data_IF_240224552632
#
_entry.id   IF_240224552632
#
_cell.length_a   1.000
_cell.length_b   1.000
_cell.length_c   1.000
_cell.angle_alpha   90.00
_cell.angle_beta   90.00
_cell.angle_gamma   90.00
#
_symmetry.space_group_name_H-M   'P 1'
#
loop_
_entity.id
_entity.type
_entity.pdbx_description
1 polymer ?
#
# COMPACT_ATOMS: atom_id res chain seq x y z
N UNK A 1 -76.23 -29.59 -29.40
CA UNK A 1 -76.17 -28.31 -29.68
C UNK A 1 -75.13 -27.69 -28.03
N UNK A 2 -75.37 -28.86 -27.46
CA UNK A 2 -74.73 -28.04 -25.89
C UNK A 2 -73.59 -28.38 -25.90
N UNK A 3 -73.08 -29.50 -26.91
CA UNK A 3 -71.18 -29.96 -27.25
C UNK A 3 -70.87 -28.62 -27.38
N UNK A 4 -71.33 -28.04 -28.47
CA UNK A 4 -70.65 -26.93 -29.77
C UNK A 4 -70.76 -25.86 -28.88
N UNK A 5 -71.63 -25.28 -28.23
CA UNK A 5 -71.24 -24.22 -27.06
C UNK A 5 -70.37 -24.00 -26.13
N UNK A 6 -70.41 -25.19 -25.63
CA UNK A 6 -69.13 -25.56 -24.72
C UNK A 6 -67.47 -25.60 -25.56
N UNK A 7 -67.41 -26.35 -26.43
CA UNK A 7 -66.06 -26.08 -27.10
C UNK A 7 -65.97 -24.69 -27.30
N UNK A 8 -66.90 -24.28 -28.07
CA UNK A 8 -66.60 -22.67 -28.16
C UNK A 8 -66.59 -22.09 -27.19
N UNK A 9 -66.83 -21.86 -26.30
CA UNK A 9 -66.61 -21.30 -24.85
C UNK A 9 -65.68 -21.51 -24.68
N UNK A 10 -64.63 -22.73 -24.50
CA UNK A 10 -63.58 -22.99 -23.96
C UNK A 10 -62.40 -22.16 -24.84
N UNK A 11 -62.76 -22.48 -26.06
CA UNK A 11 -61.71 -21.89 -27.15
C UNK A 11 -61.96 -20.40 -26.76
N UNK A 12 -62.89 -19.48 -27.09
CA UNK A 12 -63.14 -18.19 -26.13
C UNK A 12 -61.70 -18.27 -25.31
N UNK A 13 -62.26 -18.80 -24.08
CA UNK A 13 -61.48 -18.60 -23.04
C UNK A 13 -59.91 -18.96 -23.35
N UNK A 14 -59.55 -19.60 -24.04
CA UNK A 14 -57.88 -19.93 -24.41
C UNK A 14 -57.91 -18.97 -25.24
N UNK A 15 -58.08 -18.63 -26.33
CA UNK A 15 -57.72 -17.33 -26.87
C UNK A 15 -57.64 -15.79 -26.04
N UNK A 16 -58.83 -16.03 -25.47
CA UNK A 16 -58.68 -14.53 -24.42
C UNK A 16 -57.56 -14.57 -23.44
N UNK A 17 -57.37 -16.05 -22.96
CA UNK A 17 -56.04 -16.14 -22.08
C UNK A 17 -54.66 -15.84 -22.78
N UNK A 18 -54.70 -16.27 -24.34
CA UNK A 18 -53.47 -16.16 -24.87
C UNK A 18 -53.21 -14.66 -25.05
N UNK A 19 -54.30 -13.62 -25.58
CA UNK A 19 -54.24 -12.13 -25.67
C UNK A 19 -53.67 -11.56 -24.44
N UNK A 20 -54.05 -12.21 -23.61
CA UNK A 20 -53.73 -11.67 -22.03
C UNK A 20 -51.98 -12.11 -22.00
N UNK A 21 -51.71 -13.29 -21.90
CA UNK A 21 -50.15 -13.87 -22.37
C UNK A 21 -49.38 -13.07 -23.31
N UNK A 22 -50.11 -12.70 -24.53
CA UNK A 22 -49.14 -11.65 -25.27
C UNK A 22 -48.77 -10.40 -24.74
N UNK A 23 -50.00 -9.59 -24.08
CA UNK A 23 -50.15 -8.32 -23.59
C UNK A 23 -48.91 -8.55 -22.29
N UNK A 24 -48.78 -9.27 -21.36
CA UNK A 24 -48.15 -9.38 -20.39
C UNK A 24 -46.71 -9.35 -21.02
N UNK A 25 -46.39 -10.43 -21.65
CA UNK A 25 -45.22 -10.48 -22.58
C UNK A 25 -44.68 -8.60 -23.32
N UNK A 26 -45.43 -8.17 -23.67
CA UNK A 26 -45.54 -6.73 -24.51
C UNK A 26 -44.87 -5.63 -23.41
N UNK A 27 -45.25 -5.79 -22.22
CA UNK A 27 -45.00 -5.04 -20.82
C UNK A 27 -44.07 -5.93 -20.82
N UNK A 28 -43.84 -6.66 -20.22
CA UNK A 28 -42.77 -7.15 -19.85
C UNK A 28 -41.53 -6.90 -20.94
N UNK A 29 -41.38 -6.71 -22.18
CA UNK A 29 -40.64 -6.20 -23.16
C UNK A 29 -40.13 -4.62 -23.20
N UNK A 30 -41.22 -4.08 -23.02
CA UNK A 30 -41.24 -2.47 -22.21
C UNK A 30 -40.75 -2.28 -20.93
N UNK A 31 -40.51 -2.67 -20.21
CA UNK A 31 -40.24 -2.57 -18.87
C UNK A 31 -38.66 -2.88 -19.17
N UNK A 32 -37.85 -3.96 -19.70
CA UNK A 32 -36.56 -4.52 -20.33
C UNK A 32 -36.06 -3.36 -21.19
N UNK A 33 -37.03 -2.46 -22.15
CA UNK A 33 -36.26 -1.87 -22.85
C UNK A 33 -36.25 -0.34 -21.90
N UNK A 34 -37.41 -0.14 -21.01
CA UNK A 34 -37.09 1.11 -20.18
C UNK A 34 -35.88 1.02 -18.69
N UNK A 35 -36.01 -0.26 -18.53
CA UNK A 35 -34.54 -0.46 -17.50
C UNK A 35 -33.31 0.44 -17.88
N UNK A 36 -33.11 1.41 -17.19
CA UNK A 36 -32.11 2.26 -16.90
C UNK A 36 -31.15 2.16 -16.10
N UNK A 37 -29.91 2.45 -15.95
CA UNK A 37 -29.11 2.74 -14.89
C UNK A 37 -27.53 3.67 -15.68
N UNK A 38 -27.87 4.77 -14.87
CA UNK A 38 -26.79 5.41 -14.74
C UNK A 38 -27.12 5.73 -17.02
N UNK A 39 -28.15 6.33 -17.27
CA UNK A 39 -28.59 6.53 -18.46
C UNK A 39 -28.33 5.54 -19.56
N UNK A 40 -28.47 4.58 -18.81
CA UNK A 40 -27.87 3.16 -19.97
C UNK A 40 -28.90 2.09 -19.67
N UNK A 41 -29.38 1.38 -20.59
CA UNK A 41 -29.90 0.46 -20.64
C UNK A 41 -29.38 -0.95 -19.83
N UNK A 42 -30.01 -1.45 -18.86
CA UNK A 42 -29.68 -2.29 -17.46
C UNK A 42 -28.86 -3.47 -18.58
N UNK A 43 -28.71 -3.99 -19.69
CA UNK A 43 -28.56 -4.94 -20.47
C UNK A 43 -27.29 -4.35 -21.37
N UNK A 44 -26.93 -3.53 -21.65
CA UNK A 44 -25.87 -2.98 -21.93
C UNK A 44 -25.13 -2.55 -20.74
N UNK A 45 -25.29 -2.12 -19.72
CA UNK A 45 -24.95 -1.77 -18.51
C UNK A 45 -23.94 -3.19 -17.73
N UNK A 46 -25.21 -4.14 -17.64
CA UNK A 46 -24.12 -5.23 -17.52
C UNK A 46 -23.03 -5.73 -18.82
N UNK A 47 -23.51 -5.89 -19.67
CA UNK A 47 -22.16 -5.99 -20.69
C UNK A 47 -20.74 -5.51 -20.93
N UNK A 48 -20.97 -3.94 -20.59
CA UNK A 48 -20.16 -2.93 -20.30
C UNK A 48 -19.13 -3.43 -18.86
N UNK A 49 -19.59 -4.06 -18.10
CA UNK A 49 -19.24 -3.95 -16.36
C UNK A 49 -18.53 -5.57 -16.85
N UNK A 50 -19.09 -6.43 -17.59
CA UNK A 50 -18.76 -7.51 -18.29
C UNK A 50 -17.02 -7.38 -18.86
N UNK A 51 -17.48 -6.52 -19.99
CA UNK A 51 -16.05 -6.24 -21.12
C UNK A 51 -15.41 -6.04 -19.96
N UNK A 52 -15.58 -4.28 -19.32
CA UNK A 52 -14.18 -3.89 -18.46
C UNK A 52 -14.17 -5.38 -17.30
N UNK A 53 -14.87 -6.01 -16.93
CA UNK A 53 -13.85 -7.33 -16.59
C UNK A 53 -12.82 -8.16 -16.64
N UNK A 54 -13.39 -8.36 -18.22
CA UNK A 54 -12.18 -8.71 -19.22
C UNK A 54 -11.21 -8.36 -19.71
N UNK A 55 -11.13 -7.10 -19.57
CA UNK A 55 -10.22 -6.26 -20.11
C UNK A 55 -9.13 -5.82 -19.18
N UNK A 56 -9.68 -5.60 -17.78
CA UNK A 56 -9.06 -5.99 -16.43
C UNK A 56 -8.56 -6.87 -16.16
N UNK A 57 -8.92 -8.26 -16.07
CA UNK A 57 -7.75 -9.51 -16.27
C UNK A 57 -7.49 -9.69 -17.19
N UNK A 58 -7.73 -9.21 -18.59
CA UNK A 58 -6.37 -9.44 -19.62
C UNK A 58 -5.41 -8.61 -19.40
N UNK A 59 -4.91 -7.30 -18.63
CA UNK A 59 -4.18 -6.35 -18.53
C UNK A 59 -3.39 -6.92 -17.19
N UNK A 60 -4.21 -7.67 -16.24
CA UNK A 60 -3.62 -8.43 -15.13
C UNK A 60 -2.72 -10.01 -15.56
N UNK A 61 -3.06 -10.09 -16.94
CA UNK A 61 -2.21 -11.22 -17.11
C UNK A 61 -0.54 -10.63 -17.56
N UNK A 62 -0.53 -9.73 -17.32
CA UNK A 62 1.10 -9.10 -17.74
C UNK A 62 1.11 -8.31 -16.43
N UNK A 63 2.30 -8.67 -15.37
CA UNK A 63 2.96 -7.70 -14.55
C UNK A 63 3.84 -6.85 -15.26
N UNK A 64 3.76 -5.69 -14.66
CA UNK A 64 4.88 -4.60 -15.16
C UNK A 64 5.32 -4.11 -13.59
N UNK A 65 6.74 -4.07 -13.71
CA UNK A 65 7.06 -2.71 -12.69
C UNK A 65 6.53 -1.50 -12.63
N UNK A 66 6.16 -0.66 -11.75
CA UNK A 66 5.81 0.65 -11.85
C UNK A 66 6.28 1.30 -11.91
N UNK A 67 8.08 1.08 -11.58
CA UNK A 67 9.17 1.87 -11.74
C UNK A 67 10.63 1.55 -11.92
N UNK A 68 11.73 1.95 -11.80
CA UNK A 68 12.87 1.28 -12.00
C UNK A 68 13.02 0.80 -10.44
N UNK A 69 13.95 -0.47 -10.41
CA UNK A 69 13.79 -0.89 -8.96
C UNK A 69 14.35 -2.17 -9.51
N UNK A 70 14.40 -3.04 -8.10
CA UNK A 70 15.42 -4.45 -7.98
C UNK A 70 14.05 -5.49 -7.57
N UNK A 71 14.41 -6.63 -8.39
CA UNK A 71 13.50 -8.14 -8.04
C UNK A 71 13.89 -8.34 -6.73
N UNK A 72 13.99 -8.49 -5.41
CA UNK A 72 15.01 -9.04 -4.40
C UNK A 72 14.11 -10.55 -4.25
N UNK A 73 13.31 -11.28 -4.01
CA UNK A 73 12.38 -12.24 -4.12
C UNK A 73 11.86 -12.50 -4.90
N UNK A 74 12.42 -13.78 -5.83
CA UNK A 74 11.00 -14.65 -6.75
C UNK A 74 10.62 -16.13 -6.86
N UNK A 75 9.38 -16.26 -6.20
CA UNK A 75 9.31 -17.38 -5.69
C UNK A 75 8.13 -17.93 -6.91
N UNK A 76 8.21 -17.18 -7.61
CA UNK A 76 7.18 -17.43 -9.00
C UNK A 76 8.10 -18.89 -10.03
N UNK A 77 7.21 -19.79 -10.17
CA UNK A 77 7.59 -20.72 -11.29
C UNK A 77 6.15 -21.43 -12.16
N UNK A 78 6.72 -21.52 -13.06
CA UNK A 78 5.81 -22.11 -14.32
C UNK A 78 5.00 -22.79 -13.43
N UNK A 79 3.63 -22.86 -13.68
CA UNK A 79 2.66 -23.39 -13.14
C UNK A 79 1.95 -23.00 -11.74
N UNK A 80 2.96 -22.19 -11.11
CA UNK A 80 2.50 -22.10 -9.80
C UNK A 80 1.32 -21.10 -9.51
N UNK A 81 0.24 -21.40 -9.21
CA UNK A 81 -1.22 -20.43 -9.37
C UNK A 81 -0.84 -19.60 -7.96
N UNK A 82 -1.09 -18.16 -8.29
CA UNK A 82 -0.87 -16.88 -7.65
C UNK A 82 -1.68 -16.72 -6.20
N UNK A 83 -3.39 -17.37 -6.69
CA UNK A 83 -4.46 -16.79 -5.57
C UNK A 83 -4.22 -17.99 -4.57
N UNK A 84 -3.34 -19.47 -4.72
CA UNK A 84 -3.20 -20.50 -3.86
C UNK A 84 -2.41 -19.76 -2.58
N UNK A 85 -1.73 -18.64 -2.15
CA UNK A 85 -0.55 -18.59 -1.78
C UNK A 85 -0.93 -16.84 -1.25
N UNK A 86 -2.22 -16.31 -0.70
CA UNK A 86 -2.78 -15.14 -0.88
C UNK A 86 -1.43 -14.74 0.72
N UNK A 87 -1.19 -15.13 1.50
CA UNK A 87 -0.24 -14.56 2.50
C UNK A 87 1.12 -14.53 2.24
N UNK A 88 1.62 -15.32 1.36
CA UNK A 88 2.98 -14.91 1.34
C UNK A 88 3.15 -13.85 0.12
N UNK A 89 4.38 -13.34 -0.45
CA UNK A 89 4.50 -12.52 -1.16
C UNK A 89 5.24 -13.50 -2.35
N UNK A 90 5.00 -13.51 -3.53
CA UNK A 90 4.95 -14.54 -4.58
C UNK A 90 6.47 -13.76 -5.09
N UNK A 91 6.70 -12.48 -5.00
CA UNK A 91 7.76 -11.51 -5.64
C UNK A 91 7.71 -10.49 -4.71
N UNK A 92 8.79 -10.10 -4.49
CA UNK A 92 9.22 -8.76 -3.75
C UNK A 92 10.26 -7.66 -4.74
N UNK A 93 9.04 -6.68 -5.34
CA UNK A 93 9.79 -5.82 -5.72
C UNK A 93 10.25 -4.43 -4.80
N UNK A 94 11.54 -4.07 -4.99
CA UNK A 94 12.14 -3.03 -4.36
C UNK A 94 12.42 -1.62 -5.58
N UNK A 95 11.71 -0.59 -5.03
CA UNK A 95 11.97 0.60 -6.36
C UNK A 95 13.37 1.33 -5.64
N UNK A 96 13.73 1.59 -6.94
CA UNK A 96 15.08 2.56 -6.62
C UNK A 96 15.00 3.84 -6.15
N UNK A 97 14.92 4.53 -5.22
CA UNK A 97 14.63 5.63 -4.21
C UNK A 97 15.83 6.41 -4.27
N UNK A 98 16.14 7.90 -4.97
CA UNK A 98 16.79 8.28 -4.45
C UNK A 98 17.52 8.90 -3.69
N UNK A 99 18.91 8.92 -3.05
CA UNK A 99 19.56 9.26 -1.58
C UNK A 99 18.67 10.36 -0.67
N UNK A 100 18.40 11.65 -1.66
CA UNK A 100 17.75 12.83 -1.26
C UNK A 100 16.13 12.37 -0.91
N UNK A 101 15.54 11.49 -1.15
CA UNK A 101 14.15 10.94 -1.11
C UNK A 101 14.32 9.93 0.27
N UNK A 102 15.41 9.54 0.67
CA UNK A 102 14.86 8.52 1.69
C UNK A 102 14.51 8.84 3.07
N UNK A 103 13.75 8.13 3.77
CA UNK A 103 13.27 8.39 4.67
C UNK A 103 14.24 7.19 6.06
N UNK A 104 14.62 7.59 7.04
CA UNK A 104 14.65 6.63 8.13
C UNK A 104 13.80 6.97 9.14
N UNK A 105 14.02 5.78 9.87
CA UNK A 105 12.68 5.09 11.03
C UNK A 105 13.52 5.43 12.07
N UNK A 106 13.42 6.18 12.82
CA UNK A 106 14.09 5.92 14.84
C UNK A 106 13.53 5.07 15.43
N UNK A 107 13.78 4.68 16.55
CA UNK A 107 13.04 4.47 17.80
C UNK A 107 13.62 5.47 18.96
N UNK A 108 12.95 5.84 19.48
CA UNK A 108 13.28 6.43 20.76
C UNK A 108 12.68 6.31 21.83
N UNK A 109 13.25 6.34 22.80
CA UNK A 109 12.29 6.26 24.38
C UNK A 109 11.10 7.67 24.62
N UNK A 110 10.25 6.99 24.90
CA UNK A 110 9.29 7.58 25.32
C UNK A 110 9.87 9.18 26.59
N UNK A 111 10.15 8.91 27.27
CA UNK A 111 10.65 9.94 27.85
C UNK A 111 11.48 11.28 27.06
N UNK A 112 11.68 11.01 26.00
CA UNK A 112 12.39 12.06 24.91
C UNK A 112 11.34 12.57 23.90
N UNK A 113 9.83 12.12 23.93
CA UNK A 113 8.87 12.12 22.98
C UNK A 113 8.70 13.84 23.24
N UNK A 114 8.45 14.46 24.46
CA UNK A 114 8.32 16.04 24.65
C UNK A 114 9.18 16.77 23.76
N UNK A 115 10.81 16.57 23.62
CA UNK A 115 11.48 17.07 23.02
C UNK A 115 11.97 16.90 21.88
N UNK A 116 11.44 16.14 21.38
CA UNK A 116 11.12 15.49 19.49
C UNK A 116 10.19 16.34 18.66
N UNK A 117 10.69 17.45 18.28
CA UNK A 117 10.14 18.07 17.37
C UNK A 117 10.42 18.13 15.96
N UNK A 118 9.39 17.85 14.79
CA UNK A 118 9.55 18.45 13.19
C UNK A 118 10.46 19.48 13.08
N UNK A 119 11.22 19.14 12.58
CA UNK A 119 12.92 20.34 11.96
C UNK A 119 13.82 20.16 12.91
N UNK A 120 14.17 19.51 13.67
CA UNK A 120 15.34 19.51 14.78
C UNK A 120 16.61 18.71 13.65
N UNK A 121 17.24 19.39 14.53
CA UNK A 121 18.83 18.73 13.69
C UNK A 121 18.77 17.58 14.51
N UNK A 122 19.71 16.49 13.55
CA UNK A 122 19.72 15.00 13.93
C UNK A 122 21.30 14.57 13.02
N UNK A 123 22.02 13.98 13.73
CA UNK A 123 22.95 13.21 13.44
C UNK A 123 22.75 11.64 13.12
N UNK A 124 22.99 11.28 11.75
CA UNK A 124 22.89 10.04 11.33
C UNK A 124 24.00 9.26 11.29
N UNK A 125 24.29 8.18 11.73
CA UNK A 125 25.71 7.18 11.52
C UNK A 125 25.25 5.87 11.12
N UNK A 126 25.75 5.14 10.03
CA UNK A 126 25.53 4.27 9.63
C UNK A 126 26.51 3.05 9.63
N UNK A 127 26.39 1.60 10.52
CA UNK A 127 27.52 1.08 10.70
C UNK A 127 27.96 0.93 9.59
N UNK A 128 27.14 0.65 8.13
CA UNK A 128 27.96 0.34 6.66
C UNK A 128 28.78 1.24 6.10
N UNK A 129 28.97 2.28 6.69
CA UNK A 129 29.57 3.57 6.64
C UNK A 129 30.43 4.07 7.69
N UNK A 130 31.39 3.25 8.08
CA UNK A 130 32.35 3.40 9.54
C UNK A 130 33.04 4.74 9.35
N UNK A 131 32.96 5.32 10.55
CA UNK A 131 33.75 6.90 10.85
C UNK A 131 32.61 8.02 10.24
N UNK A 132 31.94 7.79 9.86
CA UNK A 132 31.30 8.99 8.54
C UNK A 132 29.90 9.03 9.69
N UNK A 133 29.50 10.52 9.83
CA UNK A 133 28.62 10.91 10.45
C UNK A 133 27.58 11.88 9.81
N UNK A 134 26.21 11.58 9.52
CA UNK A 134 26.12 12.49 8.55
C UNK A 134 24.61 13.28 8.83
N UNK A 135 24.63 14.33 8.72
CA UNK A 135 23.75 15.60 9.31
C UNK A 135 21.91 15.16 8.47
N UNK A 136 20.85 15.25 9.30
CA UNK A 136 19.63 15.17 8.90
C UNK A 136 18.91 16.22 9.74
N UNK A 137 18.03 16.21 9.82
CA UNK A 137 16.44 16.64 10.26
C UNK A 137 15.34 15.24 10.69
N UNK A 138 14.87 16.07 11.88
CA UNK A 138 13.46 15.61 12.09
C UNK A 138 12.41 15.76 11.09
N UNK A 139 11.86 14.81 10.17
CA UNK A 139 10.68 14.81 8.86
C UNK A 139 10.02 14.97 9.59
N UNK A 140 9.57 13.72 10.93
CA UNK A 140 8.12 13.67 11.63
C UNK A 140 8.30 12.83 12.74
N UNK A 141 6.72 13.13 13.47
CA UNK A 141 7.40 12.37 14.78
C UNK A 141 5.95 11.72 14.90
N UNK A 142 5.83 9.96 14.68
CA UNK A 142 4.40 9.29 14.54
C UNK A 142 3.99 9.24 16.03
N UNK A 143 2.18 9.82 15.66
CA UNK A 143 1.59 10.49 16.93
C UNK A 143 1.41 8.68 17.62
N UNK A 144 1.44 7.43 17.29
CA UNK A 144 1.48 6.23 18.06
C UNK A 144 2.33 5.70 18.47
N UNK A 145 2.24 5.28 19.45
CA UNK A 145 3.50 4.16 20.29
C UNK A 145 2.48 2.65 20.59
N UNK A 146 2.81 2.06 18.90
CA UNK A 146 1.68 0.89 18.78
C UNK A 146 3.03 -0.22 18.22
N UNK A 147 2.70 -1.24 18.62
CA UNK A 147 3.10 -2.85 18.52
C UNK A 147 2.98 -3.40 17.51
N UNK A 148 1.71 -2.95 16.15
CA UNK A 148 1.97 -3.29 15.49
C UNK A 148 1.24 -3.06 13.75
N UNK A 149 1.34 -1.88 14.00
CA UNK A 149 0.38 -1.44 12.78
C UNK A 149 1.51 -0.50 11.31
N UNK A 150 2.70 -0.64 10.99
CA UNK A 150 3.18 -0.38 9.89
C UNK A 150 3.16 -1.53 8.63
N UNK A 151 2.08 -1.56 8.23
CA UNK A 151 1.03 -2.32 7.62
C UNK A 151 0.32 -1.33 6.07
N UNK A 152 1.22 -0.16 6.14
CA UNK A 152 0.57 0.55 5.45
C UNK A 152 2.10 1.33 4.30
N UNK A 153 1.41 0.51 3.13
CA UNK A 153 2.63 1.22 1.50
C UNK A 153 3.65 0.84 1.91
N UNK A 154 4.10 -0.75 1.00
CA UNK A 154 4.98 -1.58 1.00
C UNK A 154 6.55 -1.10 1.41
N UNK A 155 6.87 -0.70 2.63
CA UNK A 155 8.04 -0.38 3.09
C UNK A 155 8.78 -1.55 4.04
N UNK A 156 9.88 -2.04 3.82
CA UNK A 156 9.96 -3.39 4.38
C UNK A 156 10.76 -2.86 5.96
N UNK A 157 9.83 -2.39 6.85
CA UNK A 157 9.66 -2.57 8.48
C UNK A 157 9.75 -3.90 9.00
N UNK A 158 10.79 -4.74 9.26
CA UNK A 158 10.00 -6.09 9.97
C UNK A 158 10.22 -5.40 11.72
N UNK A 159 9.57 -4.96 11.90
CA UNK A 159 9.09 -4.80 13.30
C UNK A 159 9.56 -5.34 14.52
N UNK A 160 10.37 -6.87 14.36
CA UNK A 160 11.15 -7.46 15.61
C UNK A 160 12.52 -6.69 15.19
N UNK A 161 13.06 -6.14 14.08
CA UNK A 161 14.43 -5.68 14.20
C UNK A 161 14.77 -4.10 15.02
N UNK A 162 13.53 -3.82 14.79
CA UNK A 162 13.64 -2.63 15.87
C UNK A 162 13.27 -2.10 17.52
N UNK A 163 12.90 -3.46 18.10
CA UNK A 163 12.53 -3.73 19.62
C UNK A 163 11.72 -2.37 19.86
N UNK A 164 10.66 -2.03 19.25
CA UNK A 164 10.12 -0.67 18.96
C UNK A 164 8.67 -1.06 20.38
N UNK A 165 9.05 -1.72 21.68
CA UNK A 165 7.90 -2.00 22.31
C UNK A 165 8.00 -0.53 23.53
N UNK A 166 7.30 0.11 23.69
CA UNK A 166 7.45 1.56 24.25
C UNK A 166 8.06 2.17 24.12
N UNK A 167 8.50 2.56 22.35
CA UNK A 167 9.35 3.40 22.08
C UNK A 167 7.93 4.34 20.96
N UNK A 168 8.79 5.64 21.00
CA UNK A 168 8.86 6.61 19.83
C UNK A 168 8.91 6.72 18.76
N UNK A 169 7.96 6.56 17.39
CA UNK A 169 8.93 6.36 15.89
C UNK A 169 9.21 7.66 15.33
N UNK A 170 10.56 7.97 14.82
CA UNK A 170 10.80 9.16 14.42
C UNK A 170 11.23 9.35 12.73
N UNK A 171 10.57 9.93 12.01
CA UNK A 171 10.88 9.77 10.59
C UNK A 171 12.14 10.84 10.36
N UNK A 172 13.23 10.67 9.86
CA UNK A 172 15.01 11.10 9.82
C UNK A 172 14.59 11.39 8.09
N UNK A 173 15.35 12.63 7.86
CA UNK A 173 15.43 12.68 6.72
C UNK A 173 17.21 13.25 7.00
N UNK A 174 17.79 12.52 6.12
CA UNK A 174 19.74 13.24 5.65
C UNK A 174 19.60 14.23 4.79
N UNK A 175 20.25 15.40 5.60
CA UNK A 175 20.08 16.53 5.03
C UNK A 175 21.39 16.75 4.08
N UNK A 176 22.25 15.80 4.19
CA UNK A 176 24.13 16.13 4.15
C UNK A 176 24.59 15.88 3.01
N UNK A 177 25.00 16.79 1.51
CA UNK A 177 24.95 16.44 0.46
C UNK A 177 25.79 15.08 -0.10
N UNK A 178 26.84 15.67 0.93
CA UNK A 178 27.73 13.79 1.23
C UNK A 178 27.40 12.38 0.99
N UNK A 179 26.05 12.52 1.22
CA UNK A 179 25.11 11.54 1.54
C UNK A 179 24.97 10.48 -0.01
N UNK A 180 24.60 11.44 -0.56
CA UNK A 180 24.48 11.00 -2.40
C UNK A 180 25.44 10.10 -3.10
N UNK A 181 26.96 10.00 -2.47
CA UNK A 181 27.69 9.63 -2.98
C UNK A 181 27.82 7.87 -2.41
N UNK A 182 26.96 7.87 -1.62
CA UNK A 182 26.75 6.62 -0.99
C UNK A 182 25.88 5.43 -1.52
N UNK A 183 25.80 4.35 -2.06
CA UNK A 183 25.17 4.09 -2.46
C UNK A 183 24.50 2.71 -1.28
N UNK A 184 23.94 3.19 -0.62
CA UNK A 184 23.59 2.20 0.71
C UNK A 184 22.28 1.47 -0.02
N UNK A 185 22.03 0.58 0.28
CA UNK A 185 20.36 -0.97 0.30
C UNK A 185 19.64 -0.24 1.47
N UNK A 186 18.45 -0.41 0.79
CA UNK A 186 17.37 -0.53 1.39
C UNK A 186 16.93 -1.16 2.62
N UNK A 187 16.85 -0.71 3.65
CA UNK A 187 16.57 -2.02 5.06
C UNK A 187 18.34 -1.71 5.72
N UNK A 188 19.12 -0.79 5.31
CA UNK A 188 20.56 -0.31 5.91
C UNK A 188 20.04 0.23 7.26
N UNK A 189 20.98 -0.53 8.18
CA UNK A 189 20.27 -0.09 9.53
C UNK A 189 21.19 1.54 10.14
N UNK A 190 20.40 2.23 10.84
CA UNK A 190 21.22 3.59 11.25
C UNK A 190 20.92 3.76 12.72
N UNK A 191 21.79 4.26 13.65
CA UNK A 191 21.99 5.40 14.69
C UNK A 191 21.56 6.42 14.47
N UNK A 192 20.42 7.05 15.04
CA UNK A 192 20.60 8.59 15.42
C UNK A 192 20.30 9.06 16.56
N UNK A 193 20.99 10.67 16.50
CA UNK A 193 21.17 11.16 18.00
C UNK A 193 20.03 12.52 17.43
N UNK A 194 19.31 12.74 17.89
CA UNK A 194 18.22 14.06 17.57
C UNK A 194 18.74 15.17 18.66
N UNK A 195 19.16 16.75 18.38
CA UNK A 195 19.28 18.01 19.45
C UNK A 195 18.45 18.50 19.12
N UNK A 196 17.83 18.82 20.97
CA UNK A 196 16.97 19.68 20.79
C UNK A 196 17.49 20.89 21.92
N UNK A 197 16.94 21.95 21.47
CA UNK A 197 17.37 23.23 22.34
C UNK A 197 17.77 23.21 23.55
N UNK A 198 17.05 22.58 24.65
CA UNK A 198 17.11 22.99 26.10
C UNK A 198 18.35 21.99 27.01
N UNK A 199 19.57 21.41 25.88
CA UNK A 199 20.62 21.30 26.41
C UNK A 199 21.53 21.07 25.66
N UNK A 200 21.93 22.49 24.98
CA UNK A 200 23.09 22.86 24.57
C UNK A 200 24.59 22.36 24.51
N UNK A 201 25.01 21.86 26.17
CA UNK A 201 26.25 21.61 26.25
C UNK A 201 26.38 20.08 26.60
N UNK A 202 25.53 19.53 26.84
CA UNK A 202 25.01 18.06 26.82
C UNK A 202 25.41 17.78 24.87
N UNK A 203 25.20 18.41 23.88
CA UNK A 203 24.87 17.88 22.81
C UNK A 203 26.24 17.95 22.46
N UNK A 204 27.40 18.61 22.80
CA UNK A 204 28.50 18.50 22.34
C UNK A 204 29.40 16.77 23.00
N UNK A 205 29.00 16.69 24.48
CA UNK A 205 29.30 15.52 24.71
C UNK A 205 28.57 14.26 24.06
N UNK A 206 27.49 14.25 23.88
CA UNK A 206 27.07 13.67 22.67
C UNK A 206 27.27 13.78 21.18
N UNK A 207 27.77 14.63 20.43
CA UNK A 207 28.55 14.53 19.02
C UNK A 207 29.70 13.93 19.46
N UNK A 208 30.43 14.01 20.37
CA UNK A 208 31.72 13.37 20.81
C UNK A 208 31.47 11.39 20.39
N UNK A 209 30.48 11.24 21.27
CA UNK A 209 30.21 9.95 21.81
C UNK A 209 29.46 9.65 20.21
N UNK A 210 29.29 10.01 19.15
CA UNK A 210 28.29 9.35 18.07
C UNK A 210 29.55 9.05 17.45
N UNK A 211 30.68 10.04 17.21
CA UNK A 211 31.63 9.82 16.38
C UNK A 211 32.67 8.83 17.00
N UNK A 212 33.02 8.90 17.95
CA UNK A 212 33.69 7.58 18.38
C UNK A 212 32.91 6.39 18.41
N UNK A 213 31.71 5.68 18.23
CA UNK A 213 30.78 4.56 18.02
C UNK A 213 31.11 4.82 16.45
N UNK A 214 30.91 5.73 15.65
CA UNK A 214 31.58 5.28 14.36
C UNK A 214 32.28 4.82 14.03
N UNK A 215 33.48 4.99 14.54
CA UNK A 215 34.74 4.73 14.62
C UNK A 215 35.17 3.10 15.17
N UNK A 216 33.87 2.10 15.83
CA UNK A 216 34.21 1.42 16.47
C UNK A 216 33.60 0.38 15.42
N UNK A 217 32.92 1.04 14.57
CA UNK A 217 32.63 -0.09 13.24
C UNK A 217 33.63 -0.43 11.98
N UNK A 218 34.68 0.39 12.42
CA UNK A 218 35.46 0.02 11.64
C UNK A 218 36.37 -1.44 12.36
N UNK A 219 36.18 -1.61 13.19
CA UNK A 219 36.91 -3.16 13.95
C UNK A 219 35.83 -4.18 13.32
#
# INVERSE_FOLDING_TARGET
>A
SDQMVDTRLQTWKADEASVSAAQAKVVQARNALDSVVKGKNTTVASLLAQLQKAQFQLENTVVRAPEDGYVSTVGLRPGTMSTALGMIPLMTFVPVEGAASREYVAAFRQNALQRLHKGEPAELMFPAIPGTVFRGEVADVLPAIGESQFQGQGKLLTTDALNTHGRALVVLKVTDPRFAEYALPQGATLEAAVYSDHLKELSLIRKILIRMKSWENYI
#
